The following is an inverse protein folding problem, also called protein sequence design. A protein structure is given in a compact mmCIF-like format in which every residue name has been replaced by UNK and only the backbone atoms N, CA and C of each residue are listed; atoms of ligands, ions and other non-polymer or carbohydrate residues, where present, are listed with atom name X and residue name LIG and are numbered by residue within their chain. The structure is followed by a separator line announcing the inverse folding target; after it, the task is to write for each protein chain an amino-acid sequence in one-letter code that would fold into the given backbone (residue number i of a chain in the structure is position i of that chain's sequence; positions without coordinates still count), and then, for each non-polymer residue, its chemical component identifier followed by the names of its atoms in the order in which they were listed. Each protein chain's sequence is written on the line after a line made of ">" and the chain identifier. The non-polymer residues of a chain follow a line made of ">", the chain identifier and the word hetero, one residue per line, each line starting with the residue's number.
data_IF_535968127688
#
_entry.id   IF_535968127688
#
_cell.length_a   1.000
_cell.length_b   1.000
_cell.length_c   1.000
_cell.angle_alpha   90.00
_cell.angle_beta   90.00
_cell.angle_gamma   90.00
#
_symmetry.space_group_name_H-M   'P 1'
#
loop_
_entity.id
_entity.type
_entity.pdbx_description
1 polymer ?
#
# COMPACT_ATOMS: atom_id res chain seq x y z
N UNK A 1 -0.31 17.54 12.46
CA UNK A 1 -0.12 16.79 12.23
C UNK A 1 -0.20 15.55 12.21
N UNK A 2 -1.42 14.78 12.50
CA UNK A 2 -1.51 13.32 13.53
C UNK A 2 -0.44 12.00 13.05
N UNK A 3 0.07 11.78 13.29
CA UNK A 3 1.09 10.50 13.50
C UNK A 3 -0.08 9.51 12.80
N UNK A 4 0.03 8.99 11.25
CA UNK A 4 -0.32 8.05 10.88
C UNK A 4 0.54 6.27 11.78
N UNK A 5 -0.11 5.36 12.45
CA UNK A 5 0.44 4.70 12.87
C UNK A 5 0.72 3.85 11.72
N UNK A 6 1.86 3.26 11.58
CA UNK A 6 2.26 1.93 10.65
C UNK A 6 1.78 0.90 11.61
N UNK A 7 1.00 -0.08 10.66
CA UNK A 7 0.45 -1.62 11.31
C UNK A 7 0.97 -2.63 10.49
N UNK A 8 2.07 -3.67 10.92
CA UNK A 8 2.60 -4.31 10.30
C UNK A 8 1.78 -4.82 9.27
N UNK A 9 1.78 -5.66 7.85
CA UNK A 9 1.75 -6.80 7.34
C UNK A 9 2.29 -7.40 6.67
N UNK A 10 1.80 -8.56 6.20
CA UNK A 10 2.29 -9.81 5.20
C UNK A 10 1.65 -9.59 4.30
N UNK A 11 2.28 -9.20 2.73
CA UNK A 11 1.47 -9.30 1.29
C UNK A 11 2.45 -10.04 0.46
N UNK A 12 1.55 -10.84 -0.20
CA UNK A 12 1.58 -11.42 -1.27
C UNK A 12 1.23 -11.26 -2.48
N UNK A 13 1.82 -11.69 -3.54
CA UNK A 13 2.27 -10.99 -4.71
C UNK A 13 1.75 -11.88 -6.18
N UNK A 14 1.29 -11.46 -6.92
CA UNK A 14 0.66 -12.23 -7.90
C UNK A 14 0.53 -10.72 -9.36
N UNK A 15 1.23 -11.41 -10.38
CA UNK A 15 0.94 -10.66 -11.39
C UNK A 15 1.76 -8.99 -11.13
N UNK A 16 2.80 -9.04 -10.82
CA UNK A 16 2.92 -7.81 -9.66
C UNK A 16 2.40 -6.54 -8.94
N UNK A 17 1.24 -7.29 -8.33
CA UNK A 17 0.50 -6.81 -7.79
C UNK A 17 0.00 -7.34 -6.81
N UNK A 18 -0.41 -6.65 -5.52
CA UNK A 18 -0.95 -7.40 -4.20
C UNK A 18 -2.05 -8.62 -4.05
N UNK A 19 -1.96 -9.63 -3.92
CA UNK A 19 -3.06 -10.65 -4.20
C UNK A 19 -3.55 -10.46 -2.85
N UNK A 20 -2.70 -10.98 -1.93
CA UNK A 20 -3.37 -11.57 -0.80
C UNK A 20 -2.66 -10.52 0.44
N UNK A 21 -3.32 -10.36 1.74
CA UNK A 21 -2.73 -9.56 3.14
C UNK A 21 -2.99 -10.19 3.97
N UNK A 22 -1.89 -10.63 4.94
CA UNK A 22 -1.73 -11.04 6.93
C UNK A 22 -1.67 -9.64 7.22
N UNK A 23 -3.05 -9.25 8.12
CA UNK A 23 -3.16 -7.79 8.81
C UNK A 23 -3.44 -8.26 9.92
N UNK A 24 -3.35 -7.74 11.20
CA UNK A 24 -4.34 -7.97 12.32
C UNK A 24 -4.13 -9.29 13.03
N UNK A 25 -3.49 -10.35 12.73
CA UNK A 25 -3.72 -11.48 12.48
C UNK A 25 -4.55 -11.82 11.55
N UNK A 26 -5.67 -11.73 11.17
CA UNK A 26 -6.81 -12.23 10.19
C UNK A 26 -5.73 -12.38 8.68
N UNK A 27 -6.15 -13.22 7.71
CA UNK A 27 -5.71 -13.63 6.77
C UNK A 27 -7.23 -12.72 5.69
N UNK A 28 -6.87 -12.10 4.75
CA UNK A 28 -7.21 -10.90 3.67
C UNK A 28 -6.46 -11.40 2.23
N UNK A 29 -8.20 -11.70 1.39
CA UNK A 29 -8.21 -11.47 -0.14
C UNK A 29 -8.36 -10.31 -0.68
N UNK A 30 -7.39 -9.57 -1.73
CA UNK A 30 -7.52 -8.15 -2.23
C UNK A 30 -9.01 -8.84 -3.17
N UNK A 31 -9.79 -7.87 -3.31
CA UNK A 31 -11.43 -7.84 -3.99
C UNK A 31 -11.49 -7.18 -4.59
N UNK A 32 -10.82 -5.84 -5.10
CA UNK A 32 -10.42 -5.01 -6.29
C UNK A 32 -8.97 -4.50 -6.83
N UNK A 33 -9.05 -4.01 -8.03
CA UNK A 33 -7.99 -3.32 -8.01
C UNK A 33 -6.95 -2.59 -7.87
N UNK A 34 -5.71 -3.20 -7.38
CA UNK A 34 -4.81 -2.37 -6.93
C UNK A 34 -3.99 -1.35 -7.39
N UNK A 35 -4.30 -0.34 -6.72
CA UNK A 35 -3.63 1.75 -7.57
C UNK A 35 -2.49 1.44 -6.65
N UNK A 36 -1.50 2.09 -7.86
CA UNK A 36 0.18 2.47 -7.31
C UNK A 36 -0.42 3.84 -6.07
N UNK A 37 0.42 3.37 -5.67
CA UNK A 37 0.52 5.25 -4.54
C UNK A 37 2.21 5.95 -5.51
N UNK A 38 1.97 6.72 -6.00
CA UNK A 38 3.18 7.31 -6.40
C UNK A 38 3.90 8.60 -5.60
N UNK A 39 5.00 8.90 -5.40
CA UNK A 39 5.64 10.46 -5.31
C UNK A 39 6.67 10.71 -5.77
N UNK A 40 6.96 12.48 -6.29
CA UNK A 40 7.14 12.66 -7.04
C UNK A 40 8.71 12.99 -6.32
N UNK A 41 10.09 12.25 -7.16
CA UNK A 41 11.01 12.10 -6.46
C UNK A 41 11.86 13.62 -6.22
N UNK A 42 11.86 14.30 -4.61
CA UNK A 42 12.17 15.37 -4.63
C UNK A 42 13.44 15.97 -4.83
N UNK A 43 14.67 15.08 -5.38
CA UNK A 43 15.92 15.19 -5.42
C UNK A 43 16.47 15.36 -6.59
N UNK A 44 15.55 15.61 -7.43
CA UNK A 44 16.22 15.76 -8.79
C UNK A 44 16.86 17.19 -9.68
N UNK A 45 17.72 17.47 -10.10
CA UNK A 45 18.28 18.48 -11.22
C UNK A 45 17.15 19.08 -11.86
N UNK A 46 17.01 20.26 -11.74
CA UNK A 46 15.38 21.20 -12.11
C UNK A 46 15.81 21.26 -13.36
N UNK A 47 16.46 20.63 -14.25
CA UNK A 47 16.32 20.52 -16.00
C UNK A 47 15.24 19.17 -15.93
N UNK A 48 15.25 18.01 -15.79
CA UNK A 48 14.50 17.12 -15.21
C UNK A 48 13.39 17.71 -15.35
N UNK A 49 12.55 18.25 -16.73
CA UNK A 49 11.00 18.10 -16.33
C UNK A 49 9.93 17.33 -16.41
N UNK A 50 10.45 15.74 -16.40
CA UNK A 50 9.80 15.09 -15.16
C UNK A 50 10.60 14.25 -14.58
N UNK A 51 10.45 14.36 -13.23
CA UNK A 51 10.86 13.44 -11.59
C UNK A 51 9.84 12.22 -12.18
N UNK A 52 10.89 11.05 -12.33
CA UNK A 52 10.39 9.36 -11.99
C UNK A 52 9.23 9.64 -10.47
N UNK A 53 8.50 8.99 -11.04
CA UNK A 53 7.41 8.79 -9.73
C UNK A 53 7.81 7.56 -9.35
N UNK A 54 8.15 7.53 -7.91
CA UNK A 54 8.81 6.38 -7.28
C UNK A 54 7.11 5.64 -6.83
N UNK A 55 6.92 4.57 -7.02
CA UNK A 55 5.91 3.52 -6.19
C UNK A 55 6.21 3.59 -4.84
N UNK A 56 5.23 3.92 -4.00
CA UNK A 56 5.59 4.67 -2.70
C UNK A 56 4.46 3.55 -1.80
N UNK A 57 3.99 3.00 -2.48
CA UNK A 57 3.12 2.15 -1.60
C UNK A 57 1.51 1.74 -2.96
N UNK A 58 0.63 1.22 -2.05
CA UNK A 58 -0.64 0.69 -3.01
C UNK A 58 -1.80 0.89 -2.09
N UNK A 59 -2.67 0.99 -3.03
CA UNK A 59 -4.26 1.52 -2.21
C UNK A 59 -5.00 0.11 -2.24
N UNK A 60 -6.07 -0.53 -1.98
CA UNK A 60 -6.79 -1.51 -2.82
C UNK A 60 -7.80 -2.16 -1.48
N UNK A 61 -9.01 -2.55 -2.15
CA UNK A 61 -10.10 -3.24 -1.04
C UNK A 61 -9.48 -4.88 -0.64
N UNK A 62 -9.55 -4.95 0.99
CA UNK A 62 -9.65 -5.91 1.37
C UNK A 62 -10.52 -6.65 2.18
N UNK A 63 -11.07 -7.83 1.56
CA UNK A 63 -12.54 -8.41 2.30
C UNK A 63 -11.83 -10.05 3.00
N UNK A 64 -12.49 -10.15 4.13
CA UNK A 64 -12.36 -11.23 4.83
C UNK A 64 -13.81 -11.67 5.30
N UNK A 65 -14.48 -13.14 4.85
CA UNK A 65 -15.66 -13.49 5.35
C UNK A 65 -17.18 -12.15 4.67
N UNK A 66 -17.53 -11.40 5.55
CA UNK A 66 -18.41 -10.73 5.05
C UNK A 66 -17.64 -8.68 5.41
N UNK A 67 -16.94 -8.98 6.08
CA UNK A 67 -15.65 -7.80 6.10
C UNK A 67 -15.60 -7.21 4.83
N UNK A 68 -15.50 -5.74 4.59
CA UNK A 68 -14.56 -5.40 3.65
C UNK A 68 -13.78 -3.57 4.49
N UNK A 69 -12.46 -3.76 3.64
CA UNK A 69 -11.47 -2.57 3.99
C UNK A 69 -11.12 -2.09 2.95
N UNK A 70 -10.78 -0.48 2.61
CA UNK A 70 -10.05 -0.29 1.50
C UNK A 70 -8.67 -0.02 2.36
N UNK A 71 -7.52 -0.46 2.27
CA UNK A 71 -6.17 0.37 3.02
C UNK A 71 -4.83 0.88 1.85
N UNK A 72 -4.12 1.76 2.25
CA UNK A 72 -3.03 1.82 1.68
C UNK A 72 -1.90 0.77 2.42
N UNK A 73 -1.17 0.49 1.61
CA UNK A 73 0.28 -0.39 2.02
C UNK A 73 1.25 0.50 1.89
N UNK A 74 2.14 0.18 2.63
CA UNK A 74 3.86 1.37 2.25
C UNK A 74 4.76 -0.03 3.16
N UNK A 75 6.13 0.20 1.95
CA UNK A 75 6.97 -0.12 2.40
C UNK A 75 7.35 0.50 4.05
N UNK A 76 8.16 -0.62 4.84
CA UNK A 76 8.06 -0.12 6.62
C UNK A 76 9.57 -0.55 6.92
N UNK A 77 10.62 -0.05 7.13
CA UNK A 77 11.95 -1.51 7.66
C UNK A 77 11.91 -2.59 7.02
N UNK A 78 11.82 -2.64 5.47
CA UNK A 78 11.83 -3.51 4.79
C UNK A 78 10.94 -4.98 4.71
N UNK A 79 9.96 -4.30 5.52
CA UNK A 79 8.53 -5.37 5.84
C UNK A 79 7.21 -4.22 4.85
N UNK A 80 5.97 -4.81 4.71
CA UNK A 80 4.73 -3.87 4.12
C UNK A 80 4.27 -3.05 5.88
N UNK A 81 3.92 -2.18 5.56
CA UNK A 81 2.51 -1.91 6.92
C UNK A 81 1.42 -1.22 6.59
N UNK A 82 0.40 -1.54 6.74
CA UNK A 82 -0.83 -0.32 6.59
C UNK A 82 -0.76 0.59 7.21
N UNK A 83 -0.69 1.81 6.19
CA UNK A 83 -0.87 2.75 6.65
C UNK A 83 -2.02 3.67 6.85
N UNK A 84 -2.91 3.61 6.10
CA UNK A 84 -4.56 4.01 5.75
C UNK A 84 -5.55 2.62 5.81
N UNK A 85 -6.66 3.15 6.71
CA UNK A 85 -7.90 1.87 6.33
C UNK A 85 -9.19 3.34 5.99
N UNK A 86 -10.06 2.41 5.48
CA UNK A 86 -11.43 3.43 5.10
C UNK A 86 -12.51 2.08 4.92
N UNK A 87 -13.89 2.42 5.56
CA UNK A 87 -14.55 1.22 5.65
C UNK A 87 -15.86 2.03 5.22
#
# INVERSE_FOLDING_TARGET
>A
MRATTLEPATVWWGGGVPERVVWRGSRWRVSDQPTRLTATAEFLPSAMTHAPEQTIGWRFQITAGTESVVVDIVPDAGQWAVARTWS
#
